data_IF_881403094924
#
_entry.id   IF_881403094924
#
_cell.length_a   1.000
_cell.length_b   1.000
_cell.length_c   1.000
_cell.angle_alpha   90.00
_cell.angle_beta   90.00
_cell.angle_gamma   90.00
#
_symmetry.space_group_name_H-M   'P 1'
#
loop_
_entity.id
_entity.type
_entity.pdbx_description
1 polymer ?
#
# COMPACT_ATOMS: atom_id res chain seq x y z
N UNK A 1 -5.46 4.68 16.48
CA UNK A 1 -5.47 5.17 15.72
C UNK A 1 -3.82 5.31 15.21
N UNK A 2 -3.20 5.09 14.11
CA UNK A 2 -1.78 5.27 13.97
C UNK A 2 -0.70 4.03 14.76
N UNK A 3 -1.22 2.85 14.91
CA UNK A 3 -0.33 2.02 15.73
C UNK A 3 0.91 1.42 13.93
N UNK A 4 2.29 1.59 14.29
CA UNK A 4 3.02 0.99 13.24
C UNK A 4 2.79 -0.55 13.25
N UNK A 5 2.38 -0.53 11.92
CA UNK A 5 2.38 -2.32 11.18
C UNK A 5 3.88 -2.81 10.67
N UNK A 6 5.11 -1.21 10.57
CA UNK A 6 6.17 -1.46 9.93
C UNK A 6 6.71 -1.00 10.00
N UNK A 7 8.50 -0.62 9.99
CA UNK A 7 8.83 0.31 10.16
C UNK A 7 8.97 1.32 9.09
N UNK A 8 9.15 3.01 9.42
CA UNK A 8 9.62 3.66 8.60
C UNK A 8 10.03 3.26 7.37
N UNK A 9 9.86 3.61 5.93
CA UNK A 9 10.14 3.26 4.71
C UNK A 9 11.34 4.59 4.72
N UNK A 10 11.64 5.05 5.15
CA UNK A 10 13.09 6.21 5.11
C UNK A 10 14.03 5.93 4.59
N UNK A 11 14.88 6.88 4.01
CA UNK A 11 16.70 6.49 4.07
C UNK A 11 17.01 5.39 3.37
N UNK A 12 17.59 4.36 4.28
CA UNK A 12 17.91 3.33 3.63
C UNK A 12 17.09 2.25 3.05
N UNK A 13 15.79 2.36 4.01
CA UNK A 13 14.65 1.37 3.67
C UNK A 13 13.84 2.36 2.80
N UNK A 14 13.92 3.23 2.21
CA UNK A 14 12.85 3.53 0.64
C UNK A 14 13.50 2.94 -0.52
N UNK A 15 12.13 2.21 -1.03
CA UNK A 15 12.44 1.27 -2.16
C UNK A 15 12.52 -0.52 -1.73
N UNK A 16 12.87 -0.47 -0.07
CA UNK A 16 12.33 -1.49 0.01
C UNK A 16 11.33 -2.29 0.40
N UNK A 17 11.55 -3.16 0.58
CA UNK A 17 10.29 -4.40 1.23
C UNK A 17 9.76 -3.79 2.56
N UNK A 18 8.93 -3.82 3.07
CA UNK A 18 8.10 -3.58 4.58
C UNK A 18 9.14 -4.31 5.73
N UNK A 19 9.74 -3.60 6.42
CA UNK A 19 10.83 -4.16 7.61
C UNK A 19 9.39 -4.50 9.32
N UNK A 20 9.88 -5.19 9.84
CA UNK A 20 8.43 -4.70 11.07
C UNK A 20 8.95 -4.10 12.08
N UNK A 21 8.06 -3.01 12.65
CA UNK A 21 8.54 -2.30 13.53
C UNK A 21 9.53 -2.58 14.53
N UNK A 22 10.03 -1.82 14.98
CA UNK A 22 10.55 -1.35 16.02
C UNK A 22 10.13 -1.89 17.25
N UNK A 23 10.46 -2.81 18.56
CA UNK A 23 9.91 -2.82 19.71
C UNK A 23 10.36 -1.31 20.19
N UNK A 24 9.17 -0.96 21.09
CA UNK A 24 8.98 0.56 21.86
C UNK A 24 8.83 0.58 23.48
N UNK A 25 9.51 0.67 24.45
CA UNK A 25 9.06 0.26 25.52
C UNK A 25 7.92 1.52 25.65
N UNK A 26 7.61 0.56 26.98
CA UNK A 26 6.21 2.03 27.62
C UNK A 26 5.01 2.27 26.75
N UNK A 27 4.32 3.17 27.11
CA UNK A 27 2.44 2.86 26.17
C UNK A 27 3.12 3.97 24.57
N UNK A 28 2.42 3.50 23.44
CA UNK A 28 2.45 4.17 22.27
C UNK A 28 1.01 5.05 22.40
N UNK A 29 1.10 6.28 22.23
CA UNK A 29 0.03 7.03 21.88
C UNK A 29 -0.46 7.17 20.85
N UNK A 30 -1.68 6.49 20.72
CA UNK A 30 -2.42 5.65 19.24
C UNK A 30 -3.99 6.60 18.78
N UNK A 31 -3.89 7.89 19.35
CA UNK A 31 -5.29 8.42 19.49
C UNK A 31 -5.61 9.35 18.75
N UNK A 32 -4.75 9.59 17.61
CA UNK A 32 -4.91 10.17 16.19
C UNK A 32 -4.46 9.45 15.24
N UNK A 33 -5.14 10.34 14.23
CA UNK A 33 -4.28 9.78 12.68
C UNK A 33 -3.02 10.33 12.59
N UNK A 34 -2.30 9.54 11.74
CA UNK A 34 -1.43 9.89 11.49
C UNK A 34 -1.07 10.06 10.10
N UNK A 35 -0.19 11.03 9.26
CA UNK A 35 0.13 11.32 8.26
C UNK A 35 -0.08 9.98 7.10
N UNK A 36 -0.50 10.51 6.19
CA UNK A 36 -0.98 9.37 4.95
C UNK A 36 0.44 9.31 4.25
N UNK A 37 0.71 8.20 3.64
CA UNK A 37 1.43 7.92 2.25
C UNK A 37 1.61 9.27 1.48
N UNK A 38 2.97 9.45 0.92
CA UNK A 38 3.27 10.84 0.04
C UNK A 38 2.44 10.05 -1.64
N UNK A 39 1.75 11.57 -1.70
CA UNK A 39 1.09 11.83 -2.79
C UNK A 39 0.94 13.14 -3.30
N UNK A 40 0.50 13.92 -4.64
CA UNK A 40 0.49 14.71 -4.79
C UNK A 40 -0.90 15.71 -4.58
N UNK A 41 -0.95 16.57 -3.56
CA UNK A 41 -2.07 17.14 -3.53
C UNK A 41 -3.27 17.55 -4.45
N UNK A 42 -4.56 17.58 -3.95
CA UNK A 42 -5.67 18.20 -5.27
C UNK A 42 -5.68 17.45 -5.74
N UNK A 43 -5.50 16.01 -5.98
CA UNK A 43 -6.11 15.23 -7.20
C UNK A 43 -7.36 14.14 -6.73
N UNK A 44 -7.41 14.82 -5.76
CA UNK A 44 -8.63 13.90 -4.88
C UNK A 44 -9.83 14.42 -4.01
N UNK A 45 -11.00 14.26 -3.54
CA UNK A 45 -11.79 14.78 -2.34
C UNK A 45 -10.81 14.71 -1.46
N UNK A 46 -10.28 14.28 -1.12
CA UNK A 46 -9.30 13.79 0.49
C UNK A 46 -9.55 15.35 1.33
N UNK A 47 -10.52 14.93 2.74
CA UNK A 47 -10.29 16.23 3.29
C UNK A 47 -9.02 16.64 3.68
N UNK A 48 -9.07 18.26 3.79
CA UNK A 48 -8.43 18.99 4.50
C UNK A 48 -7.06 18.16 5.34
N UNK A 49 -7.65 17.37 6.48
CA UNK A 49 -6.84 16.83 7.49
C UNK A 49 -5.86 15.56 6.99
N UNK A 50 -6.56 15.27 5.74
CA UNK A 50 -6.06 14.07 5.19
C UNK A 50 -4.94 14.14 4.37
N UNK A 51 -4.68 15.42 4.44
CA UNK A 51 -3.71 16.07 3.36
C UNK A 51 -1.80 15.72 3.70
N UNK A 52 -1.89 16.08 5.30
CA UNK A 52 -0.68 16.19 5.11
C UNK A 52 -0.11 14.28 5.29
N UNK A 53 1.01 14.36 4.18
CA UNK A 53 1.86 13.21 4.31
C UNK A 53 3.02 13.37 4.71
N UNK A 54 3.79 11.88 4.95
CA UNK A 54 5.19 11.35 4.87
C UNK A 54 5.56 10.31 4.75
N UNK A 55 6.67 10.26 4.39
CA UNK A 55 6.74 9.00 3.94
C UNK A 55 7.20 7.76 5.40
N UNK A 56 7.32 8.07 6.52
CA UNK A 56 6.78 6.95 7.71
C UNK A 56 5.02 7.74 7.53
N UNK A 57 4.67 6.01 6.92
CA UNK A 57 3.39 6.50 7.52
C UNK A 57 2.61 4.65 7.02
N UNK A 58 3.47 4.02 7.24
CA UNK A 58 2.50 2.92 7.30
C UNK A 58 2.14 2.42 8.81
N UNK A 59 1.08 2.58 9.01
CA UNK A 59 0.10 3.18 10.42
C UNK A 59 -1.32 2.11 9.93
N UNK A 60 -1.52 1.74 10.77
CA UNK A 60 -3.29 1.01 10.81
C UNK A 60 -4.14 1.56 11.96
N UNK A 61 -5.30 1.48 11.95
CA UNK A 61 -6.08 2.15 12.82
C UNK A 61 -7.29 1.38 13.08
N UNK A 62 -7.69 0.93 14.31
CA UNK A 62 -8.32 -0.33 14.55
C UNK A 62 -9.75 0.34 15.83
N UNK A 63 -10.82 0.05 14.97
CA UNK A 63 -12.31 0.67 15.23
C UNK A 63 -12.94 -0.67 15.78
N UNK A 64 -12.84 -0.38 17.13
CA UNK A 64 -14.26 -1.61 17.82
C UNK A 64 -14.99 -1.31 18.94
N UNK A 65 -16.20 -2.04 18.80
CA UNK A 65 -17.59 -1.41 19.63
C UNK A 65 -17.22 -1.94 21.57
N UNK A 66 -16.61 -3.22 21.56
CA UNK A 66 -16.37 -3.41 22.80
C UNK A 66 -14.61 -4.91 22.95
N UNK A 67 -13.60 -3.54 23.19
CA UNK A 67 -13.01 -4.65 23.54
C UNK A 67 -12.66 -5.66 24.58
N UNK A 68 -13.73 -5.54 25.04
CA UNK A 68 -14.14 -6.79 26.67
C UNK A 68 -15.22 -7.43 26.18
N UNK A 69 -15.49 -7.56 24.31
CA UNK A 69 -16.40 -8.52 24.64
C UNK A 69 -16.42 -9.75 24.82
N UNK A 70 -17.67 -10.87 24.98
CA UNK A 70 -17.44 -11.87 25.53
C UNK A 70 -16.91 -12.88 24.51
N UNK A 71 -17.32 -12.71 22.82
CA UNK A 71 -17.34 -13.26 21.98
C UNK A 71 -16.29 -12.56 20.86
N UNK A 72 -15.38 -13.25 20.56
CA UNK A 72 -14.55 -12.42 19.28
C UNK A 72 -14.94 -12.41 18.31
N UNK A 73 -15.02 -10.68 17.89
CA UNK A 73 -15.88 -10.72 16.80
C UNK A 73 -14.97 -10.51 15.26
N UNK A 74 -16.43 -10.61 14.09
CA UNK A 74 -15.79 -10.61 12.89
C UNK A 74 -14.83 -9.48 12.60
N UNK A 75 -13.62 -9.47 11.52
CA UNK A 75 -12.91 -8.58 11.40
C UNK A 75 -13.25 -7.72 9.94
N UNK A 76 -13.96 -6.57 9.31
CA UNK A 76 -13.38 -6.08 8.06
C UNK A 76 -12.47 -5.17 8.37
N UNK A 77 -11.46 -5.65 7.35
CA UNK A 77 -9.47 -4.93 6.67
C UNK A 77 -10.41 -4.15 5.60
N UNK A 78 -10.23 -2.70 4.96
CA UNK A 78 -10.60 -1.92 4.37
C UNK A 78 -9.48 -1.38 3.49
N UNK A 79 -9.25 -1.65 2.42
CA UNK A 79 -7.95 -1.78 1.84
C UNK A 79 -8.94 -0.20 0.41
N UNK A 80 -8.40 0.61 0.85
CA UNK A 80 -8.67 1.95 -0.17
C UNK A 80 -8.28 1.69 -1.58
N UNK A 81 -8.97 2.76 -2.29
CA UNK A 81 -8.87 2.74 -3.56
C UNK A 81 -7.60 4.01 -3.54
N UNK A 82 -7.73 4.45 -5.10
CA UNK A 82 -7.14 5.72 -5.94
C UNK A 82 -6.05 5.31 -6.97
N UNK A 83 -5.84 4.82 -7.91
CA UNK A 83 -5.41 4.65 -8.91
C UNK A 83 -3.87 4.21 -7.93
N UNK A 84 -3.34 3.17 -6.82
CA UNK A 84 -2.00 3.56 -6.47
C UNK A 84 -1.36 4.27 -6.29
N UNK A 85 -2.09 5.66 -6.86
CA UNK A 85 -0.90 6.74 -6.46
C UNK A 85 -1.56 8.07 -5.63
N UNK A 86 -2.78 7.89 -5.15
CA UNK A 86 -3.51 8.63 -4.07
C UNK A 86 -4.37 7.80 -3.08
N UNK A 87 -4.76 8.31 -2.07
CA UNK A 87 -5.23 7.54 -1.37
C UNK A 87 -5.38 7.76 0.26
N UNK A 88 -6.25 7.14 1.34
CA UNK A 88 -5.80 7.68 2.70
C UNK A 88 -7.06 6.60 3.83
N UNK A 89 -5.70 6.39 4.88
CA UNK A 89 -6.91 5.80 6.03
C UNK A 89 -7.03 6.37 7.20
N UNK A 90 -7.47 8.17 7.08
CA UNK A 90 -7.89 8.83 7.91
C UNK A 90 -9.30 8.21 8.47
N UNK A 91 -9.47 8.33 9.72
CA UNK A 91 -10.78 8.15 9.91
C UNK A 91 -12.16 9.05 9.55
N UNK A 92 -11.09 10.72 9.28
CA UNK A 92 -12.28 11.21 8.63
C UNK A 92 -12.92 11.02 6.96
N UNK A 93 -12.01 10.25 6.57
CA UNK A 93 -12.85 9.68 4.98
C UNK A 93 -13.15 8.21 5.61
N UNK A 94 -13.27 7.55 6.19
CA UNK A 94 -12.67 6.37 6.35
C UNK A 94 -13.56 6.10 8.07
N UNK A 95 -14.56 6.53 8.60
CA UNK A 95 -14.64 6.66 10.44
C UNK A 95 -15.36 5.21 10.42
N UNK A 96 -15.35 4.61 11.68
CA UNK A 96 -16.34 3.67 11.76
C UNK A 96 -17.60 4.17 11.97
N UNK A 97 -18.34 5.50 12.03
CA UNK A 97 -19.46 5.73 12.23
C UNK A 97 -20.74 5.17 11.99
N UNK A 98 -21.02 4.54 10.47
CA UNK A 98 -21.62 3.22 10.36
C UNK A 98 -21.65 2.01 10.11
N UNK A 99 -20.17 1.18 10.11
CA UNK A 99 -19.96 0.13 10.13
C UNK A 99 -19.92 -1.00 12.11
N UNK A 100 -19.47 0.48 12.85
CA UNK A 100 -19.88 0.00 13.91
C UNK A 100 -21.22 -0.03 15.13
N UNK A 101 -21.96 0.38 14.16
CA UNK A 101 -23.53 -0.11 14.19
C UNK A 101 -24.01 -1.25 14.51
N UNK A 102 -22.54 -2.39 13.32
CA UNK A 102 -22.95 -4.00 13.56
C UNK A 102 -21.90 -4.28 14.65
N UNK A 103 -21.97 -5.16 15.08
CA UNK A 103 -20.99 -6.03 15.94
C UNK A 103 -19.61 -7.06 15.10
N UNK A 104 -19.20 -5.43 15.00
CA UNK A 104 -17.94 -6.43 14.15
C UNK A 104 -16.60 -5.20 14.45
N UNK A 105 -15.55 -5.29 14.04
CA UNK A 105 -14.48 -4.78 14.15
C UNK A 105 -14.20 -4.13 12.57
N UNK A 106 -13.57 -2.92 12.96
CA UNK A 106 -12.94 -1.99 11.09
C UNK A 106 -11.42 -1.89 11.38
N UNK A 107 -10.90 -2.55 10.41
CA UNK A 107 -9.62 -1.72 10.40
C UNK A 107 -9.36 -1.54 8.93
N UNK A 108 -8.46 -0.16 9.15
CA UNK A 108 -8.11 0.64 8.21
C UNK A 108 -6.08 1.03 8.48
N UNK A 109 -5.80 0.90 7.36
CA UNK A 109 -4.59 1.17 6.82
C UNK A 109 -4.03 1.25 5.54
N UNK A 110 -2.51 2.45 6.06
CA UNK A 110 -1.95 3.19 5.08
C UNK A 110 -0.75 2.73 4.50
N UNK A 111 -0.85 2.69 3.20
CA UNK A 111 0.15 1.65 2.92
C UNK A 111 0.94 2.65 1.18
N UNK A 112 2.15 2.26 0.43
CA UNK A 112 2.64 3.11 0.14
C UNK A 112 2.54 3.46 -1.80
N UNK A 113 2.34 4.33 -1.59
CA UNK A 113 1.81 5.14 -3.07
C UNK A 113 2.96 5.49 -4.50
N UNK A 114 1.90 4.91 -5.78
CA UNK A 114 2.74 6.18 -6.80
C UNK A 114 4.49 5.41 -6.39
N UNK A 115 5.72 6.58 -7.08
CA UNK A 115 7.07 5.77 -7.54
C UNK A 115 7.25 5.03 -6.38
N UNK A 116 6.65 5.31 -4.84
CA UNK A 116 7.43 5.18 -3.83
C UNK A 116 6.84 3.21 -3.29
N UNK A 117 5.86 3.26 -4.11
CA UNK A 117 4.97 1.71 -3.61
C UNK A 117 5.21 1.39 -4.91
N UNK A 118 5.60 1.46 -6.14
CA UNK A 118 5.23 0.73 -7.31
C UNK A 118 6.46 1.04 -8.38
N UNK A 119 7.19 1.38 -8.16
CA UNK A 119 8.65 1.66 -8.92
C UNK A 119 8.73 0.60 -8.99
N UNK A 120 9.23 -0.26 -10.18
CA UNK A 120 9.89 -1.73 -10.28
C UNK A 120 11.24 -1.02 -11.35
N UNK A 121 12.47 -2.04 -11.28
CA UNK A 121 13.36 -2.32 -12.23
C UNK A 121 13.32 -3.60 -12.64
N UNK A 122 12.57 -4.38 -12.50
CA UNK A 122 11.94 -5.76 -13.00
C UNK A 122 13.52 -6.24 -12.77
N UNK A 123 14.33 -6.23 -11.77
CA UNK A 123 15.25 -6.50 -10.88
C UNK A 123 15.42 -6.85 -9.46
N UNK A 124 15.96 -8.08 -8.82
CA UNK A 124 15.78 -7.92 -7.26
C UNK A 124 16.02 -6.95 -6.43
N UNK A 125 17.27 -5.65 -6.65
CA UNK A 125 17.23 -4.70 -5.88
C UNK A 125 15.83 -3.79 -5.88
N UNK A 126 15.07 -3.80 -6.92
CA UNK A 126 13.60 -3.38 -6.64
C UNK A 126 12.94 -3.69 -7.29
N UNK A 127 12.06 -4.93 -6.70
CA UNK A 127 10.92 -5.71 -8.00
C UNK A 127 10.14 -5.13 -8.15
N UNK A 128 9.43 -4.23 -7.20
CA UNK A 128 8.34 -3.73 -7.38
C UNK A 128 7.50 -4.26 -6.15
N UNK A 129 5.70 -3.46 -6.71
CA UNK A 129 4.81 -4.12 -5.37
C UNK A 129 4.82 -3.61 -3.83
N UNK A 130 5.80 -2.58 -3.92
CA UNK A 130 6.13 -2.23 -2.40
C UNK A 130 5.04 -2.02 -1.64
N UNK A 131 3.75 -1.56 -2.35
CA UNK A 131 2.67 -1.07 -1.69
C UNK A 131 1.83 -2.32 -1.41
N UNK A 132 1.87 -3.28 -2.48
CA UNK A 132 0.87 -4.81 -1.87
C UNK A 132 2.08 -5.63 -0.67
N UNK A 133 3.33 -5.57 -0.83
CA UNK A 133 3.81 -6.07 0.32
C UNK A 133 3.57 -5.35 1.68
N UNK A 134 3.44 -3.58 1.16
CA UNK A 134 3.39 -2.97 2.86
C UNK A 134 1.60 -3.56 2.91
N UNK A 135 0.45 -3.99 1.77
CA UNK A 135 -0.50 -4.39 2.35
C UNK A 135 -0.29 -6.07 3.13
N UNK A 136 0.05 -6.63 2.41
CA UNK A 136 0.46 -8.17 3.13
C UNK A 136 1.11 -8.04 4.82
N UNK A 137 2.02 -7.27 4.88
CA UNK A 137 2.50 -6.75 6.26
C UNK A 137 1.52 -6.19 6.84
N UNK A 138 0.85 -5.55 7.44
CA UNK A 138 -0.04 -5.01 7.64
C UNK A 138 -1.49 -6.31 7.83
N UNK A 139 -1.66 -7.25 6.97
CA UNK A 139 -2.72 -8.33 6.88
C UNK A 139 -2.03 -8.97 7.98
N UNK A 140 -0.67 -9.58 7.74
CA UNK A 140 -0.12 -10.37 8.79
C UNK A 140 -0.03 -9.56 10.39
N UNK A 141 0.34 -8.58 10.54
CA UNK A 141 0.24 -7.94 11.88
C UNK A 141 -1.52 -8.36 12.05
N UNK A 142 -2.43 -7.93 11.50
CA UNK A 142 -3.77 -7.92 11.69
C UNK A 142 -4.26 -9.44 12.32
N UNK A 143 -3.80 -9.88 11.74
CA UNK A 143 -3.63 -11.57 12.01
C UNK A 143 -2.88 -12.69 13.59
N UNK A 144 -2.13 -11.37 13.55
CA UNK A 144 -1.17 -11.84 14.96
C UNK A 144 -1.59 -10.97 16.22
N UNK A 145 -2.77 -9.62 15.71
CA UNK A 145 -2.54 -8.61 16.72
C UNK A 145 -4.14 -8.43 17.32
N UNK A 146 -4.95 -8.73 16.03
CA UNK A 146 -6.24 -8.40 16.35
C UNK A 146 -6.98 -9.17 17.45
N UNK A 147 -6.51 -10.32 17.33
CA UNK A 147 -7.01 -10.95 19.53
C UNK A 147 -6.90 -9.75 20.49
N UNK A 148 -6.20 -9.10 20.62
CA UNK A 148 -6.28 -7.83 21.58
C UNK A 148 -6.82 -6.68 21.58
N UNK A 149 -7.64 -6.77 20.20
CA UNK A 149 -8.84 -5.55 20.11
C UNK A 149 -10.34 -6.61 20.26
N UNK A 150 -10.33 -7.40 20.69
CA UNK A 150 -11.72 -8.35 20.68
C UNK A 150 -12.02 -9.45 19.21
N UNK A 151 -11.06 -9.18 18.36
CA UNK A 151 -11.40 -9.69 16.88
C UNK A 151 -10.94 -10.91 16.69
N UNK A 152 -11.94 -11.85 16.20
CA UNK A 152 -11.47 -13.34 15.66
C UNK A 152 -10.20 -13.48 14.49
N UNK A 153 -9.17 -14.19 14.52
CA UNK A 153 -8.56 -13.58 13.87
C UNK A 153 -8.87 -14.52 12.63
N UNK A 154 -9.77 -15.72 12.92
CA UNK A 154 -10.07 -16.71 11.65
C UNK A 154 -11.37 -16.40 10.98
N UNK A 155 -12.03 -15.22 11.47
CA UNK A 155 -12.82 -14.02 10.50
C UNK A 155 -13.00 -12.83 10.35
N UNK A 156 -11.26 -12.94 9.37
CA UNK A 156 -11.21 -11.28 8.80
C UNK A 156 -11.76 -11.74 6.99
N UNK A 157 -12.42 -10.19 6.83
CA UNK A 157 -12.60 -10.13 5.58
C UNK A 157 -11.80 -8.89 4.97
N UNK A 158 -11.28 -9.31 4.11
CA UNK A 158 -10.21 -8.05 3.38
C UNK A 158 -11.64 -7.40 2.39
N UNK A 159 -11.42 -6.02 2.13
CA UNK A 159 -12.47 -5.34 1.21
C UNK A 159 -11.74 -4.09 0.67
N UNK A 160 -12.01 -3.44 -0.76
CA UNK A 160 -11.95 -2.38 -0.83
C UNK A 160 -12.42 -2.15 -2.35
N UNK A 161 -11.93 -1.04 -2.58
CA UNK A 161 -13.14 0.19 -3.57
C UNK A 161 -12.15 0.08 -4.62
N UNK A 162 -12.58 -0.08 -6.11
CA UNK A 162 -11.17 0.23 -7.16
C UNK A 162 -10.36 -0.36 -7.39
N UNK A 163 -9.39 0.86 -7.00
CA UNK A 163 -7.54 -0.07 -7.00
C UNK A 163 -7.56 -1.10 -5.71
N UNK A 164 -8.03 -0.21 -4.82
CA UNK A 164 -8.52 -1.44 -3.60
C UNK A 164 -9.06 -2.54 -3.71
N UNK A 165 -10.63 -2.87 -4.69
CA UNK A 165 -10.67 -3.95 -4.99
C UNK A 165 -9.89 -5.14 -5.86
N UNK A 166 -8.66 -4.28 -6.43
CA UNK A 166 -8.09 -4.88 -7.36
C UNK A 166 -6.97 -5.01 -6.86
N UNK A 167 -6.35 -4.46 -5.15
CA UNK A 167 -5.27 -5.23 -3.93
C UNK A 167 -6.25 -6.39 -3.31
N UNK A 168 -7.15 -6.91 -3.15
CA UNK A 168 -7.97 -7.54 -2.62
C UNK A 168 -8.24 -8.99 -3.57
N UNK A 169 -8.26 -8.54 -5.26
CA UNK A 169 -7.74 -9.66 -5.58
C UNK A 169 -6.68 -10.16 -5.93
N UNK A 170 -5.65 -9.65 -5.58
CA UNK A 170 -4.22 -9.77 -5.72
C UNK A 170 -4.11 -10.72 -4.14
N UNK A 171 -4.73 -10.34 -3.43
CA UNK A 171 -4.31 -11.15 -2.74
C UNK A 171 -5.42 -12.30 -2.14
N UNK A 172 -6.34 -12.12 -2.99
CA UNK A 172 -6.59 -13.88 -2.73
C UNK A 172 -6.14 -14.55 -4.12
N UNK A 173 -6.02 -14.77 -5.24
CA UNK A 173 -4.81 -14.70 -5.79
C UNK A 173 -3.74 -15.48 -4.90
N UNK A 174 -2.61 -14.27 -4.89
CA UNK A 174 -1.59 -14.81 -4.67
C UNK A 174 -0.69 -14.64 -3.04
N UNK A 175 -2.03 -14.44 -1.98
CA UNK A 175 -1.53 -14.79 -0.58
C UNK A 175 -2.34 -15.33 0.27
N UNK A 176 -3.48 -16.00 -0.28
CA UNK A 176 -4.71 -16.63 -0.04
C UNK A 176 -4.29 -17.47 1.22
N UNK A 177 -2.83 -18.62 0.68
CA UNK A 177 -2.50 -19.91 1.00
C UNK A 177 -1.66 -19.41 2.51
N UNK A 178 -1.68 -18.19 2.82
CA UNK A 178 -1.43 -18.10 4.07
C UNK A 178 -1.88 -17.65 5.02
N UNK A 179 -3.00 -17.95 4.96
CA UNK A 179 -4.17 -17.61 5.39
C UNK A 179 -4.74 -16.83 7.08
N UNK A 180 -3.88 -15.57 6.43
CA UNK A 180 -4.13 -14.28 6.77
C UNK A 180 -5.62 -13.53 6.51
N UNK A 181 -6.55 -14.00 5.91
CA UNK A 181 -8.03 -13.76 5.81
C UNK A 181 -8.80 -15.00 5.34
N UNK A 182 -9.97 -15.04 5.67
CA UNK A 182 -11.11 -15.82 5.01
C UNK A 182 -11.92 -15.30 3.81
N UNK A 183 -11.86 -14.53 3.14
CA UNK A 183 -12.75 -14.06 2.69
C UNK A 183 -12.08 -12.38 1.74
N UNK A 184 -12.53 -12.34 0.90
CA UNK A 184 -12.67 -11.06 0.47
C UNK A 184 -13.65 -10.16 -0.55
N UNK A 185 -14.31 -9.58 -0.78
CA UNK A 185 -15.28 -8.57 -1.02
C UNK A 185 -14.42 -7.43 -2.20
N UNK A 186 -14.41 -7.22 -3.63
CA UNK A 186 -13.78 -6.88 -4.50
C UNK A 186 -14.65 -5.68 -5.12
N UNK A 187 -14.97 -4.38 -4.69
CA UNK A 187 -16.22 -3.74 -5.35
C UNK A 187 -15.49 -2.70 -6.37
N UNK A 188 -15.96 -2.87 -7.15
CA UNK A 188 -15.65 -2.08 -8.79
C UNK A 188 -14.28 -1.88 -9.00
N UNK A 189 -13.72 -3.10 -8.72
CA UNK A 189 -12.28 -3.15 -9.45
C UNK A 189 -11.62 -5.00 -9.37
N UNK A 190 -10.69 -5.07 -10.23
CA UNK A 190 -10.11 -6.68 -10.13
C UNK A 190 -8.67 -6.66 -10.58
N UNK A 191 -7.90 -7.33 -10.67
CA UNK A 191 -6.82 -7.83 -11.14
C UNK A 191 -6.24 -8.01 -12.40
N UNK A 192 -7.43 -7.88 -12.81
CA UNK A 192 -7.69 -8.66 -14.47
C UNK A 192 -7.79 -7.23 -15.24
N UNK A 193 -8.10 -6.06 -14.87
CA UNK A 193 -8.44 -4.74 -15.16
C UNK A 193 -7.05 -4.38 -16.40
N UNK A 194 -7.49 -3.90 -17.46
CA UNK A 194 -6.06 -3.53 -17.83
C UNK A 194 -5.18 -2.55 -17.13
N UNK A 195 -6.02 -1.98 -16.31
CA UNK A 195 -5.13 -0.75 -15.84
C UNK A 195 -4.65 -0.62 -14.86
N UNK A 196 -4.69 -1.60 -14.13
CA UNK A 196 -4.15 -2.29 -12.42
C UNK A 196 -3.11 -2.97 -12.89
N UNK A 197 -2.70 -3.59 -13.80
CA UNK A 197 -1.54 -4.68 -13.97
C UNK A 197 -0.26 -4.07 -15.27
N UNK A 198 0.85 -4.19 -15.11
CA UNK A 198 1.46 -3.92 -16.60
C UNK A 198 2.41 -4.97 -16.91
N UNK A 199 2.07 -4.92 -18.12
CA UNK A 199 2.16 -6.40 -18.72
C UNK A 199 4.53 -6.61 -18.85
N UNK A 200 4.42 -7.50 -18.71
CA UNK A 200 5.89 -7.58 -19.15
C UNK A 200 6.42 -6.94 -20.32
N UNK A 201 7.91 -6.27 -20.19
CA UNK A 201 8.46 -6.18 -21.30
C UNK A 201 7.93 -4.26 -21.65
N UNK A 202 7.37 -3.80 -21.24
CA UNK A 202 6.16 -2.28 -21.13
C UNK A 202 7.19 -1.17 -19.83
N UNK A 203 7.73 -2.32 -18.90
CA UNK A 203 9.06 -1.37 -17.65
C UNK A 203 9.93 -0.84 -18.60
N UNK A 204 10.97 -1.68 -19.17
CA UNK A 204 12.25 -1.00 -19.98
C UNK A 204 11.69 0.66 -20.19
N UNK A 205 10.23 0.91 -21.41
CA UNK A 205 10.79 2.05 -21.81
C UNK A 205 10.18 2.92 -20.56
N UNK A 206 9.39 3.21 -19.54
CA UNK A 206 9.80 3.47 -18.90
C UNK A 206 11.21 3.82 -17.42
N UNK A 207 11.65 2.89 -17.71
CA UNK A 207 12.94 3.18 -17.47
C UNK A 207 14.04 3.87 -18.12
N UNK A 208 13.63 3.85 -19.37
CA UNK A 208 15.13 4.50 -19.96
C UNK A 208 14.44 6.41 -19.62
N UNK A 209 13.13 6.55 -19.75
CA UNK A 209 12.22 8.22 -19.67
C UNK A 209 13.25 8.18 -17.93
N UNK A 210 12.48 7.71 -16.91
CA UNK A 210 13.15 7.80 -15.66
C UNK A 210 14.64 8.36 -15.76
N UNK A 211 15.29 7.46 -16.20
CA UNK A 211 16.67 7.55 -16.49
C UNK A 211 17.03 8.56 -17.02
N UNK A 212 16.37 9.41 -18.40
CA UNK A 212 17.23 10.04 -18.79
C UNK A 212 16.51 11.66 -18.11
N UNK A 213 15.14 11.68 -17.30
CA UNK A 213 14.84 12.66 -16.47
C UNK A 213 15.63 12.97 -15.51
N UNK A 214 16.06 11.95 -14.41
CA UNK A 214 16.72 11.90 -13.48
C UNK A 214 18.33 12.45 -13.47
N UNK A 215 18.73 11.84 -14.92
CA UNK A 215 19.97 11.46 -15.07
C UNK A 215 21.38 10.65 -13.96
N UNK A 216 19.93 9.45 -13.67
CA UNK A 216 20.83 8.31 -12.65
C UNK A 216 21.84 7.89 -13.81
N UNK A 217 22.39 7.05 -13.07
CA UNK A 217 23.09 5.61 -13.86
C UNK A 217 22.08 4.57 -14.17
N UNK A 218 22.64 4.04 -14.88
CA UNK A 218 21.15 2.89 -15.73
C UNK A 218 21.82 1.79 -14.85
N UNK A 219 23.23 1.41 -13.93
CA UNK A 219 22.85 -0.01 -13.40
C UNK A 219 21.87 -0.15 -12.22
N UNK A 220 21.67 -1.31 -12.12
CA UNK A 220 20.35 -1.25 -11.22
C UNK A 220 20.49 -0.74 -9.96
N UNK A 221 22.16 -0.99 -8.94
CA UNK A 221 21.82 -0.96 -7.66
C UNK A 221 22.32 0.42 -7.65
N UNK A 222 23.05 1.02 -8.58
CA UNK A 222 23.66 2.43 -8.44
C UNK A 222 22.13 3.05 -8.79
N UNK A 223 21.78 2.79 -9.73
CA UNK A 223 20.01 3.55 -9.97
C UNK A 223 19.25 4.04 -8.42
N UNK A 224 19.01 2.98 -7.48
CA UNK A 224 18.04 2.71 -6.88
C UNK A 224 19.23 3.71 -5.52
N UNK A 225 19.88 3.68 -5.72
CA UNK A 225 20.40 4.65 -4.85
C UNK A 225 20.68 6.18 -5.13
N UNK A 226 20.69 6.57 -6.18
CA UNK A 226 20.70 7.56 -7.00
C UNK A 226 19.36 7.87 -6.88
N UNK A 227 18.06 7.27 -6.81
CA UNK A 227 17.08 7.90 -6.61
C UNK A 227 16.43 7.82 -5.02
N UNK A 228 17.17 7.10 -4.56
CA UNK A 228 16.99 7.93 -2.65
C UNK A 228 17.60 8.78 -1.94
N UNK A 229 19.00 9.82 -3.40
CA UNK A 229 19.01 11.22 -2.79
C UNK A 229 17.96 12.28 -3.11
N UNK A 230 17.27 11.93 -4.00
CA UNK A 230 15.96 12.61 -4.24
C UNK A 230 14.64 12.72 -2.83
N UNK A 231 14.38 14.40 -2.96
CA UNK A 231 13.56 14.43 -2.07
C UNK A 231 12.11 13.72 -2.41
N UNK A 232 11.36 13.76 -1.64
CA UNK A 232 9.67 13.21 -1.94
C UNK A 232 9.15 14.30 -3.02
N UNK A 233 9.14 15.15 -2.86
CA UNK A 233 8.54 16.11 -3.82
C UNK A 233 8.86 15.94 -5.47
N UNK A 234 10.30 15.91 -5.20
CA UNK A 234 10.77 15.60 -6.36
C UNK A 234 10.58 14.43 -7.13
N UNK A 235 10.73 13.02 -6.30
CA UNK A 235 10.41 11.85 -6.99
C UNK A 235 8.67 12.53 -7.36
N UNK A 236 7.88 13.10 -6.70
CA UNK A 236 6.89 13.00 -7.34
C UNK A 236 6.22 13.83 -8.31
N UNK A 237 7.38 14.82 -8.18
CA UNK A 237 7.19 15.53 -9.70
C UNK A 237 7.75 14.72 -10.86
N UNK A 238 8.74 13.91 -10.97
CA UNK A 238 9.04 12.63 -12.14
C UNK A 238 7.69 11.86 -12.15
N UNK A 239 7.29 11.70 -11.46
CA UNK A 239 5.97 10.49 -11.73
C UNK A 239 5.13 11.29 -12.31
N UNK A 240 5.17 12.85 -11.93
CA UNK A 240 4.16 13.53 -12.87
C UNK A 240 4.63 13.86 -14.01
N UNK A 241 5.84 14.08 -14.41
CA UNK A 241 6.93 13.94 -15.81
C UNK A 241 6.31 13.14 -16.51
N UNK A 242 6.23 11.84 -16.30
CA UNK A 242 6.42 10.69 -16.44
C UNK A 242 5.11 9.91 -17.03
N UNK A 243 4.29 10.53 -16.48
CA UNK A 243 2.69 10.46 -16.36
C UNK A 243 2.10 11.09 -18.14
N UNK A 244 2.58 12.66 -18.08
CA UNK A 244 3.02 13.47 -19.23
C UNK A 244 3.57 13.05 -20.48
N UNK A 245 4.36 12.13 -20.40
CA UNK A 245 5.17 11.83 -21.68
C UNK A 245 5.06 10.29 -21.75
N UNK A 246 4.02 9.41 -20.89
CA UNK A 246 3.43 8.14 -21.65
C UNK A 246 3.00 8.23 -22.35
N UNK A 247 2.79 7.42 -23.39
CA UNK A 247 1.35 7.12 -24.12
C UNK A 247 0.29 6.73 -23.56
N UNK A 248 0.43 5.88 -22.13
CA UNK A 248 -0.58 5.96 -21.62
C UNK A 248 -1.46 6.82 -21.12
N UNK A 249 -1.52 8.55 -21.05
CA UNK A 249 -2.28 9.95 -20.99
C UNK A 249 -3.40 8.75 -21.58
N UNK A 250 -3.40 8.65 -22.86
CA UNK A 250 -5.14 8.22 -23.26
C UNK A 250 -5.74 7.16 -22.74
N UNK A 251 -5.03 6.52 -21.62
CA UNK A 251 -5.75 5.18 -21.14
C UNK A 251 -6.13 5.58 -19.86
N UNK A 252 -5.62 6.46 -19.15
CA UNK A 252 -6.44 7.00 -17.72
C UNK A 252 -5.94 5.83 -16.70
N UNK A 253 -4.49 5.35 -17.07
CA UNK A 253 -3.84 4.15 -16.46
C UNK A 253 -2.60 4.95 -15.01
N UNK A 254 -2.06 4.57 -14.01
CA UNK A 254 -1.90 5.19 -13.60
C UNK A 254 -0.45 4.46 -14.14
N UNK A 255 1.38 5.43 -13.78
CA UNK A 255 1.93 4.81 -14.47
C UNK A 255 2.81 4.33 -13.76
N UNK A 256 2.66 4.15 -12.06
CA UNK A 256 2.81 3.25 -11.24
C UNK A 256 2.57 2.18 -10.85
N UNK A 257 2.15 1.10 -11.24
CA UNK A 257 1.02 0.00 -11.03
C UNK A 257 1.73 -1.31 -10.90
N UNK A 258 1.43 -2.06 -10.21
CA UNK A 258 1.39 -3.71 -9.65
C UNK A 258 2.09 -4.49 -11.45
N UNK A 259 3.18 -5.04 -11.57
CA UNK A 259 4.03 -6.10 -11.96
C UNK A 259 4.46 -7.29 -11.48
N UNK A 260 5.00 -8.00 -12.70
CA UNK A 260 5.66 -9.49 -12.31
C UNK A 260 6.70 -9.65 -11.32
N UNK A 261 7.12 -9.65 -10.25
CA UNK A 261 8.08 -9.89 -9.69
C UNK A 261 9.36 -10.90 -10.56
N UNK A 262 10.74 -10.81 -10.19
CA UNK A 262 11.34 -11.77 -10.42
C UNK A 262 11.23 -13.10 -9.37
N UNK A 263 11.67 -14.48 -9.89
CA UNK A 263 11.14 -15.23 -9.28
C UNK A 263 12.36 -15.40 -8.15
N UNK A 264 13.43 -15.02 -8.41
CA UNK A 264 14.44 -14.87 -7.01
C UNK A 264 14.58 -14.19 -5.62
N UNK A 265 13.34 -13.13 -5.68
CA UNK A 265 12.76 -12.64 -4.91
C UNK A 265 12.28 -13.04 -3.85
N UNK A 266 12.74 -13.50 -2.84
CA UNK A 266 12.20 -14.36 -1.62
C UNK A 266 10.85 -14.34 -0.69
N UNK A 267 9.87 -13.05 -1.07
CA UNK A 267 9.23 -12.53 -0.92
C UNK A 267 8.15 -11.55 -1.81
N UNK A 268 8.29 -12.14 -3.00
CA UNK A 268 7.60 -11.94 -3.94
C UNK A 268 6.07 -11.88 -4.05
N UNK A 269 5.35 -11.12 -4.11
CA UNK A 269 4.14 -11.29 -4.50
C UNK A 269 3.15 -11.66 -5.86
N UNK A 270 3.44 -11.22 -6.71
CA UNK A 270 2.87 -11.33 -8.00
C UNK A 270 4.48 -12.73 -9.12
N UNK A 271 3.93 -13.33 -9.15
CA UNK A 271 5.11 -14.28 -10.03
C UNK A 271 4.25 -14.66 -11.37
N UNK A 272 4.98 -15.57 -11.87
CA UNK A 272 4.09 -15.99 -13.45
C UNK A 272 3.39 -17.36 -13.18
N UNK A 273 3.67 -17.99 -11.79
CA UNK A 273 3.49 -19.45 -11.69
C UNK A 273 1.86 -19.86 -11.02
#
# INVERSE_FOLDING_TARGET
>A
LGIPYASPPVGALRFKSPQPPSPWEGVLSATEDKPGCPQKAGTTNIPLRARVTSEDCLYISVFTPDVMARHRLPVLVYIYGGSFEVGTSSSSSYGPDYLLDEDVILVVFSWRLGILGFLSLEHPVLPGNLGLKDQRAALRWIKENIPQFGGDPEKITIFGESTGAASVHYHLIFTAHEGLFRAGIADSGSARSPHVFRRPGTQRALLEKLVNITKCPTDPVQLVECLRTFTVSELLDIQDSLKRTSSDIKSQSPVFRPVIEPECVEDALITDD
#
